data_IF_596793752197
#
_entry.id   IF_596793752197
#
_cell.length_a   1.000
_cell.length_b   1.000
_cell.length_c   1.000
_cell.angle_alpha   90.00
_cell.angle_beta   90.00
_cell.angle_gamma   90.00
#
_symmetry.space_group_name_H-M   'P 1'
#
loop_
_entity.id
_entity.type
_entity.pdbx_description
1 polymer ?
#
# COMPACT_ATOMS: atom_id res chain seq x y z
N UNK A 1 -27.48 0.43 -14.07
CA UNK A 1 -26.81 1.54 -13.80
C UNK A 1 -26.31 0.99 -12.49
N UNK A 2 -24.66 1.39 -11.71
CA UNK A 2 -24.56 1.05 -10.77
C UNK A 2 -25.01 2.29 -9.94
N UNK A 3 -25.66 1.69 -8.80
CA UNK A 3 -25.79 3.00 -7.61
C UNK A 3 -24.45 3.24 -6.61
N UNK A 4 -24.82 4.51 -5.99
CA UNK A 4 -23.65 4.72 -4.65
C UNK A 4 -23.70 3.44 -4.08
N UNK A 5 -24.39 2.81 -3.51
CA UNK A 5 -24.16 1.93 -2.53
C UNK A 5 -23.41 0.19 -3.45
N UNK A 6 -23.30 0.66 -4.53
CA UNK A 6 -22.10 -0.38 -5.35
C UNK A 6 -20.99 -0.29 -5.39
N UNK A 7 -20.61 0.51 -4.57
CA UNK A 7 -19.24 1.14 -4.58
C UNK A 7 -18.72 1.19 -2.95
N UNK A 8 -17.59 0.83 -2.68
CA UNK A 8 -16.58 0.90 -1.01
C UNK A 8 -15.64 1.80 -1.36
N UNK A 9 -15.07 2.29 -0.26
CA UNK A 9 -13.81 2.76 -0.04
C UNK A 9 -12.86 2.01 1.08
N UNK A 10 -11.98 1.72 0.77
CA UNK A 10 -11.40 1.24 1.92
C UNK A 10 -9.86 1.86 2.01
N UNK A 11 -10.06 2.38 3.21
CA UNK A 11 -8.62 3.34 3.54
C UNK A 11 -8.54 3.46 5.18
N UNK A 12 -7.15 3.65 5.37
CA UNK A 12 -7.06 3.32 6.76
C UNK A 12 -5.31 3.80 6.68
N UNK A 13 -5.40 4.68 7.71
CA UNK A 13 -4.27 5.89 8.38
C UNK A 13 -2.67 5.41 8.41
N UNK A 14 -3.13 4.13 9.00
CA UNK A 14 -2.07 3.70 9.42
C UNK A 14 -0.82 3.33 8.19
N UNK A 15 -1.77 3.03 7.08
CA UNK A 15 -1.11 3.04 5.72
C UNK A 15 -0.18 4.09 5.36
N UNK A 16 -0.70 5.26 5.89
CA UNK A 16 0.51 6.18 6.00
C UNK A 16 1.64 5.86 6.56
N UNK A 17 1.91 5.24 7.82
CA UNK A 17 2.87 5.33 8.24
C UNK A 17 4.17 4.55 7.40
N UNK A 18 3.68 4.11 6.28
CA UNK A 18 4.81 3.42 5.64
C UNK A 18 6.26 4.40 5.47
N UNK A 19 6.90 4.25 5.34
CA UNK A 19 8.48 4.85 4.94
C UNK A 19 9.60 4.10 4.29
N UNK A 20 9.41 4.86 3.31
CA UNK A 20 10.31 3.88 2.57
C UNK A 20 11.65 5.33 1.75
N UNK A 21 11.56 6.24 2.72
CA UNK A 21 12.79 7.58 2.55
C UNK A 21 12.22 8.71 1.80
N UNK A 22 13.37 8.94 1.19
CA UNK A 22 13.54 9.98 0.33
C UNK A 22 13.88 9.72 -1.32
N UNK A 23 13.83 9.98 -2.33
CA UNK A 23 14.58 10.02 -3.49
C UNK A 23 15.86 11.08 -3.33
N UNK A 24 16.74 10.31 -4.24
CA UNK A 24 17.80 11.54 -4.47
C UNK A 24 18.18 11.40 -5.64
N UNK A 25 18.04 12.79 -6.51
CA UNK A 25 18.30 13.32 -7.92
C UNK A 25 19.29 13.48 -8.50
N UNK A 26 20.02 12.56 -9.27
CA UNK A 26 21.52 13.04 -9.13
C UNK A 26 21.40 14.07 -10.35
N UNK A 27 21.68 15.41 -9.91
CA UNK A 27 21.92 16.38 -10.44
C UNK A 27 23.45 16.99 -10.76
N UNK A 28 24.04 16.14 -11.54
CA UNK A 28 25.12 16.15 -12.06
C UNK A 28 26.41 17.51 -12.11
N UNK A 29 25.87 18.68 -11.84
CA UNK A 29 26.19 19.63 -11.80
C UNK A 29 25.94 20.47 -10.57
N UNK A 30 25.15 20.04 -9.92
CA UNK A 30 24.51 21.33 -8.93
C UNK A 30 24.39 20.32 -7.83
N UNK A 31 25.38 18.90 -7.12
CA UNK A 31 25.59 18.02 -6.25
C UNK A 31 23.79 17.02 -6.26
N UNK A 32 24.06 16.53 -4.97
CA UNK A 32 22.79 15.36 -4.35
C UNK A 32 21.55 16.55 -4.04
N UNK A 33 20.09 16.33 -4.52
CA UNK A 33 19.50 17.07 -4.45
C UNK A 33 18.34 16.11 -3.76
N UNK A 34 17.77 15.58 -2.31
CA UNK A 34 17.13 15.14 -1.78
C UNK A 34 15.88 15.41 -2.02
N UNK A 35 14.53 14.52 -2.72
CA UNK A 35 13.43 15.47 -2.90
C UNK A 35 12.37 13.93 -2.27
N UNK A 36 11.34 14.27 -1.74
CA UNK A 36 10.08 13.55 -1.27
C UNK A 36 9.78 12.08 -2.39
N UNK A 37 9.88 10.67 -1.95
CA UNK A 37 9.60 9.79 -2.84
C UNK A 37 8.42 9.78 -3.45
N UNK A 38 8.88 9.77 -4.33
CA UNK A 38 7.10 10.07 -5.50
C UNK A 38 5.93 8.37 -5.12
N UNK A 39 6.40 7.42 -4.03
CA UNK A 39 5.53 6.64 -3.54
C UNK A 39 5.10 7.51 -2.42
N UNK A 40 5.37 8.37 -1.76
CA UNK A 40 4.98 9.16 -0.01
C UNK A 40 3.52 9.34 -0.06
N UNK A 41 3.37 9.44 1.09
CA UNK A 41 2.28 8.83 2.12
C UNK A 41 0.85 10.54 1.34
N UNK A 42 2.09 11.69 0.67
CA UNK A 42 0.80 12.63 0.34
C UNK A 42 0.34 12.23 -0.61
N UNK A 43 0.52 11.36 -1.69
CA UNK A 43 -0.61 10.71 -2.57
C UNK A 43 -1.76 10.39 -1.91
N UNK A 44 -1.85 9.18 -1.11
CA UNK A 44 -2.85 9.05 -0.41
C UNK A 44 -3.94 10.18 0.27
N UNK A 45 -3.33 10.99 1.17
CA UNK A 45 -3.63 12.22 1.78
C UNK A 45 -4.15 13.12 0.62
N UNK A 46 -4.02 13.18 -0.50
CA UNK A 46 -4.59 13.99 -1.65
C UNK A 46 -5.79 13.46 -2.06
N UNK A 47 -5.50 12.26 -2.27
CA UNK A 47 -6.52 11.67 -2.99
C UNK A 47 -7.82 11.66 -1.95
N UNK A 48 -7.93 11.05 -0.77
CA UNK A 48 -8.73 11.14 0.54
C UNK A 48 -9.33 12.57 0.52
N UNK A 49 -8.69 13.62 0.36
CA UNK A 49 -8.86 14.34 0.48
C UNK A 49 -9.52 15.38 -0.42
N UNK A 50 -9.33 15.10 -1.74
CA UNK A 50 -10.08 15.21 -2.74
C UNK A 50 -11.66 14.64 -2.59
N UNK A 51 -11.56 13.40 -2.44
CA UNK A 51 -12.93 12.43 -1.87
C UNK A 51 -13.67 13.28 -1.08
N UNK A 52 -13.17 13.33 -0.07
CA UNK A 52 -13.84 14.21 1.15
C UNK A 52 -14.47 15.41 0.32
N UNK A 53 -13.70 16.72 0.13
CA UNK A 53 -13.83 17.54 -0.54
C UNK A 53 -15.21 17.80 -1.14
N UNK A 54 -15.34 16.50 -2.05
CA UNK A 54 -15.92 16.30 -3.70
C UNK A 54 -17.59 16.09 -3.15
N UNK A 55 -17.04 15.55 -2.02
CA UNK A 55 -18.29 14.89 -1.20
C UNK A 55 -18.80 13.27 -1.89
N UNK A 56 -17.66 12.51 -2.91
CA UNK A 56 -17.74 11.71 -2.98
C UNK A 56 -17.42 10.68 -2.21
N UNK A 57 -16.83 10.97 -0.96
CA UNK A 57 -16.50 9.57 0.12
C UNK A 57 -17.78 9.65 0.76
N UNK A 58 -18.77 10.31 0.71
CA UNK A 58 -19.65 10.27 1.99
C UNK A 58 -20.98 9.73 1.04
N UNK A 59 -20.75 9.14 -0.12
CA UNK A 59 -21.21 8.60 -1.13
C UNK A 59 -21.07 6.73 -1.27
N UNK A 60 -19.87 6.06 -0.94
CA UNK A 60 -19.37 5.35 -0.59
C UNK A 60 -19.38 4.19 0.31
N UNK A 61 -19.65 3.10 0.47
CA UNK A 61 -19.61 2.29 1.59
C UNK A 61 -18.40 2.23 2.60
N UNK A 62 -18.04 2.93 3.48
CA UNK A 62 -16.66 2.93 4.27
C UNK A 62 -16.27 1.33 4.77
N UNK A 63 -15.69 0.65 4.09
CA UNK A 63 -15.43 -0.86 4.49
C UNK A 63 -14.31 -0.74 5.89
N UNK A 64 -14.62 -1.48 6.85
CA UNK A 64 -13.29 -1.64 7.77
C UNK A 64 -12.73 -3.09 6.96
N UNK A 65 -11.26 -3.36 7.35
CA UNK A 65 -10.65 -3.98 6.75
C UNK A 65 -9.89 -4.40 8.09
N UNK A 66 -9.11 -5.65 8.03
CA UNK A 66 -7.81 -6.18 8.62
C UNK A 66 -6.09 -6.27 8.17
N UNK A 67 -5.46 -6.63 8.10
CA UNK A 67 -4.01 -6.68 7.97
C UNK A 67 -4.56 -8.39 7.22
N UNK A 68 -3.88 -8.87 6.06
CA UNK A 68 -3.95 -9.99 5.38
C UNK A 68 -2.91 -10.71 6.11
N UNK A 69 -3.09 -11.93 6.90
CA UNK A 69 -2.18 -13.54 7.32
C UNK A 69 -0.86 -13.78 6.82
N UNK A 70 0.13 -14.46 7.34
CA UNK A 70 0.73 -14.31 6.64
C UNK A 70 0.63 -15.71 5.50
N UNK A 71 -0.20 -16.53 6.56
CA UNK A 71 -0.96 -17.71 5.48
C UNK A 71 -1.85 -17.35 4.42
N UNK A 72 -2.50 -16.15 4.02
CA UNK A 72 -2.40 -15.03 2.90
C UNK A 72 -1.89 -14.77 1.90
N UNK A 73 -0.41 -14.18 2.72
CA UNK A 73 0.66 -13.93 1.85
C UNK A 73 1.35 -14.78 1.19
N UNK A 74 1.33 -16.49 1.95
CA UNK A 74 1.98 -17.51 1.62
C UNK A 74 1.08 -18.11 0.35
N UNK A 75 0.26 -17.47 -0.41
CA UNK A 75 -0.89 -17.95 -1.25
C UNK A 75 -0.11 -17.46 -2.68
N UNK A 76 1.06 -16.59 -2.97
CA UNK A 76 1.51 -15.45 -3.92
C UNK A 76 3.01 -15.49 -3.67
N UNK A 77 3.30 -15.36 -2.20
CA UNK A 77 4.98 -15.24 -1.85
C UNK A 77 5.68 -16.40 -1.64
N UNK A 78 6.54 -16.21 -1.14
CA UNK A 78 7.82 -17.52 -0.22
C UNK A 78 7.69 -17.03 0.52
N UNK A 79 8.02 -18.22 1.68
CA UNK A 79 8.16 -17.32 3.02
C UNK A 79 10.13 -16.77 3.33
N UNK A 80 10.57 -17.15 1.98
CA UNK A 80 12.22 -16.24 2.09
C UNK A 80 11.39 -14.66 1.99
N UNK A 81 10.82 -14.45 1.26
CA UNK A 81 10.31 -13.15 0.55
C UNK A 81 9.49 -12.47 2.04
N UNK A 82 8.67 -13.20 2.62
CA UNK A 82 7.93 -12.47 3.50
C UNK A 82 8.72 -12.04 4.87
N UNK A 83 9.80 -13.21 5.06
CA UNK A 83 10.75 -13.14 6.23
C UNK A 83 11.63 -11.78 5.74
N UNK A 84 11.84 -11.67 4.73
CA UNK A 84 13.01 -10.50 4.52
C UNK A 84 12.86 -9.36 4.42
N UNK A 85 11.35 -9.12 4.74
CA UNK A 85 10.27 -8.07 4.62
C UNK A 85 9.92 -7.94 6.40
N UNK A 86 9.82 -8.81 6.78
CA UNK A 86 9.55 -8.65 8.02
C UNK A 86 10.78 -8.58 8.89
N UNK A 87 12.21 -9.25 8.59
CA UNK A 87 13.84 -8.90 9.19
C UNK A 87 13.74 -7.29 8.57
N UNK A 88 13.73 -6.68 7.61
CA UNK A 88 14.17 -5.43 7.25
C UNK A 88 12.83 -4.61 7.94
N UNK A 89 11.83 -4.27 8.21
CA UNK A 89 11.00 -3.61 9.09
C UNK A 89 11.21 -4.27 10.63
N UNK A 90 11.42 -4.90 10.69
CA UNK A 90 12.06 -5.04 12.38
C UNK A 90 13.66 -4.43 12.65
N UNK A 91 14.47 -4.19 11.39
CA UNK A 91 15.82 -3.40 11.54
C UNK A 91 15.86 -2.01 12.49
N UNK A 92 14.62 -1.49 12.29
CA UNK A 92 14.42 -0.07 12.77
C UNK A 92 15.41 1.33 12.37
N UNK A 93 15.67 0.89 10.94
CA UNK A 93 16.26 1.81 10.10
C UNK A 93 15.26 1.41 8.19
N UNK A 94 15.37 2.22 7.18
CA UNK A 94 15.39 2.25 6.04
C UNK A 94 16.45 1.09 5.80
N UNK A 95 15.54 0.00 4.79
CA UNK A 95 16.35 -1.24 4.10
C UNK A 95 15.91 -1.23 3.05
N UNK A 96 17.15 -1.59 2.25
CA UNK A 96 16.72 -1.90 0.83
C UNK A 96 16.06 -3.52 0.46
N UNK A 97 15.43 -3.96 0.20
CA UNK A 97 14.61 -5.06 -0.13
C UNK A 97 14.50 -5.62 -1.60
N UNK A 98 14.79 -5.12 -2.44
CA UNK A 98 15.09 -4.94 -3.47
C UNK A 98 15.02 -3.78 -4.18
N UNK A 99 15.10 -3.86 -6.16
CA UNK A 99 15.07 -3.06 -6.79
C UNK A 99 13.94 -2.44 -6.67
N UNK A 100 14.26 -0.84 -6.36
CA UNK A 100 13.73 0.40 -5.79
C UNK A 100 12.99 0.19 -4.89
N UNK A 101 12.72 -0.90 -3.96
CA UNK A 101 12.02 -1.27 -2.75
C UNK A 101 12.69 -1.13 -1.45
N UNK A 102 11.85 0.25 -0.41
CA UNK A 102 12.66 0.02 0.55
C UNK A 102 11.86 0.07 1.53
N UNK A 103 11.96 -0.56 2.86
CA UNK A 103 11.23 -0.82 4.22
C UNK A 103 11.92 -0.05 5.47
N UNK A 104 11.02 0.98 5.52
CA UNK A 104 11.01 1.20 7.10
C UNK A 104 10.54 0.49 8.23
N UNK A 105 10.36 0.74 9.44
CA UNK A 105 9.99 -0.57 10.79
C UNK A 105 8.55 -0.44 10.20
N UNK A 106 7.93 0.43 9.97
CA UNK A 106 6.44 0.85 9.80
C UNK A 106 5.65 -0.06 8.71
N UNK A 107 6.88 -0.38 7.38
CA UNK A 107 6.57 -0.63 6.65
C UNK A 107 5.97 -2.20 5.85
N UNK A 108 6.37 -3.30 6.98
CA UNK A 108 6.02 -4.18 7.24
C UNK A 108 4.17 -4.37 7.84
N UNK A 109 4.07 -3.51 8.69
CA UNK A 109 2.42 -3.68 9.04
C UNK A 109 1.38 -3.10 8.16
N UNK A 110 2.45 -1.57 7.55
CA UNK A 110 1.40 -0.94 6.37
C UNK A 110 1.39 -1.94 4.53
N UNK A 111 2.26 -2.82 4.78
CA UNK A 111 2.09 -3.49 3.73
C UNK A 111 1.16 -4.74 4.16
N UNK A 112 1.20 -5.41 4.66
CA UNK A 112 -0.03 -6.54 5.25
C UNK A 112 -1.38 -5.59 5.35
N UNK A 113 -1.45 -4.73 6.02
CA UNK A 113 -2.82 -4.21 5.91
C UNK A 113 -3.52 -3.73 4.43
N UNK A 114 -2.16 -3.09 3.40
CA UNK A 114 -2.64 -3.00 1.72
C UNK A 114 -3.09 -4.26 1.10
N UNK A 115 -2.28 -5.35 1.42
CA UNK A 115 -3.03 -6.34 1.24
C UNK A 115 -4.29 -7.20 1.60
N UNK A 116 -4.46 -6.98 2.95
CA UNK A 116 -5.32 -7.40 3.68
C UNK A 116 -6.78 -5.88 3.28
N UNK A 117 -6.47 -4.91 2.66
CA UNK A 117 -7.56 -4.18 2.33
C UNK A 117 -8.13 -4.66 0.92
N UNK A 118 -6.87 -5.88 -0.15
CA UNK A 118 -7.47 -6.04 -1.45
C UNK A 118 -8.39 -6.97 -1.07
N UNK A 119 -7.65 -7.64 -0.16
CA UNK A 119 -8.61 -9.07 0.20
C UNK A 119 -9.88 -9.18 0.58
N UNK A 120 -10.21 -7.94 1.39
CA UNK A 120 -11.52 -7.51 2.19
C UNK A 120 -12.05 -7.19 0.81
N UNK A 121 -11.49 -6.09 0.07
CA UNK A 121 -12.25 -5.41 -1.24
C UNK A 121 -13.17 -6.55 -2.39
N UNK A 122 -12.03 -7.57 -2.66
CA UNK A 122 -12.55 -8.79 -3.40
C UNK A 122 -13.74 -9.73 -2.85
N UNK A 123 -13.75 -10.11 -1.52
CA UNK A 123 -14.53 -10.61 -0.63
C UNK A 123 -16.19 -9.96 -0.68
N UNK A 124 -15.85 -8.56 -0.33
CA UNK A 124 -17.23 -7.69 -0.40
C UNK A 124 -17.93 -7.77 -1.99
N UNK A 125 -16.74 -7.35 -2.87
CA UNK A 125 -17.03 -7.20 -4.28
C UNK A 125 -18.20 -8.49 -5.12
N UNK A 126 -17.56 -9.59 -4.64
CA UNK A 126 -17.84 -11.10 -5.14
C UNK A 126 -19.23 -11.09 -4.45
N UNK A 127 -19.31 -10.93 -2.99
CA UNK A 127 -20.72 -10.66 -2.40
C UNK A 127 -22.04 -10.32 -2.94
N UNK A 128 -21.59 -9.07 -3.89
CA UNK A 128 -22.61 -8.43 -4.91
C UNK A 128 -22.42 -8.43 -5.99
N UNK A 129 -24.11 -8.45 -6.75
CA UNK A 129 -23.74 -8.41 -8.10
C UNK A 129 -23.70 -7.44 -8.98
N UNK A 130 -22.57 -6.09 -8.38
CA UNK A 130 -22.70 -5.10 -8.94
C UNK A 130 -21.07 -4.42 -8.35
N UNK A 131 -20.65 -4.79 -6.99
CA UNK A 131 -19.97 -4.44 -6.37
C UNK A 131 -18.51 -4.02 -7.04
N UNK A 132 -18.16 -2.86 -6.27
CA UNK A 132 -16.53 -2.30 -6.73
C UNK A 132 -16.07 -1.45 -5.75
N UNK A 133 -15.02 -1.97 -5.26
CA UNK A 133 -14.39 -1.30 -4.09
C UNK A 133 -13.08 -0.49 -5.00
N UNK A 134 -12.75 0.39 -4.21
CA UNK A 134 -11.22 1.27 -4.23
C UNK A 134 -10.62 1.34 -3.06
N UNK A 135 -9.33 0.91 -2.95
CA UNK A 135 -8.54 0.25 -2.19
C UNK A 135 -7.40 1.59 -2.38
N UNK A 136 -7.94 2.77 -1.13
CA UNK A 136 -7.02 3.68 -1.14
C UNK A 136 -5.71 3.23 -0.23
N UNK A 137 -4.65 2.93 -0.34
CA UNK A 137 -3.85 2.01 0.93
C UNK A 137 -2.47 1.90 0.17
N UNK A 138 -1.65 1.84 1.02
CA UNK A 138 -0.06 1.93 0.86
C UNK A 138 0.70 0.88 1.67
N UNK A 139 1.84 0.38 0.71
CA UNK A 139 2.94 0.25 -0.12
C UNK A 139 1.68 -0.20 -1.60
N UNK A 140 2.38 -0.05 -2.43
CA UNK A 140 1.95 -0.91 -3.77
C UNK A 140 2.18 -2.28 -3.59
N UNK A 141 1.80 -3.15 -4.44
CA UNK A 141 2.28 -4.62 -4.74
C UNK A 141 2.17 -4.99 -5.83
N UNK A 142 1.55 -4.34 -6.83
CA UNK A 142 1.26 -4.95 -8.79
C UNK A 142 2.87 -4.98 -8.69
N UNK A 143 4.17 -4.72 -8.58
CA UNK A 143 5.69 -5.44 -9.26
C UNK A 143 6.27 -5.91 -8.39
N UNK A 144 5.43 -6.52 -7.28
CA UNK A 144 6.50 -7.79 -6.17
C UNK A 144 6.13 -9.37 -7.12
N UNK A 145 7.34 -9.92 -7.07
CA UNK A 145 7.08 -11.37 -7.62
C UNK A 145 6.95 -12.22 -5.93
N UNK A 146 6.65 -13.54 -6.73
CA UNK A 146 6.53 -14.34 -5.16
C UNK A 146 7.76 -14.62 -4.55
N UNK A 147 8.81 -13.85 -4.76
CA UNK A 147 9.86 -13.52 -4.18
C UNK A 147 11.44 -12.51 -3.99
N UNK A 148 10.55 -11.46 -4.59
CA UNK A 148 11.23 -9.93 -4.68
C UNK A 148 10.42 -9.03 -4.56
N UNK A 149 10.93 -8.29 -4.10
CA UNK A 149 9.92 -6.39 -3.85
C UNK A 149 10.74 -5.63 -4.79
N UNK A 150 10.49 -5.02 -5.40
CA UNK A 150 10.45 -4.64 -6.89
C UNK A 150 9.33 -3.17 -6.56
N UNK A 151 9.81 -1.90 -7.65
CA UNK A 151 9.15 -0.71 -7.69
C UNK A 151 8.63 -0.23 -6.79
N UNK A 152 8.93 0.22 -5.55
CA UNK A 152 7.94 0.62 -4.50
C UNK A 152 7.33 -0.69 -3.89
N UNK A 153 6.76 -1.69 -4.79
CA UNK A 153 6.11 -3.10 -4.10
C UNK A 153 6.92 -4.11 -3.32
N UNK A 154 6.17 -4.13 -1.88
CA UNK A 154 6.27 -5.30 -0.93
C UNK A 154 5.78 -6.65 -1.13
N UNK A 155 4.29 -6.80 -1.17
CA UNK A 155 3.47 -7.76 -1.55
C UNK A 155 2.57 -7.67 -2.39
#
# INVERSE_FOLDING_TARGET
MARPEDFALLYDARCLEHDNGSMILDGTAAGWIEVPHAEGPERIRRAMEVLVKSGTSAKLEHLEFGMATEADLQLVHTAGHIERIREAATSGRITWVGPEARVGPASGAAAMLSAGSVISAVDWSLSRAAGRAYCLTRPPGHHASADEAMGFCLF
#
